data_IF_229979231398
#
_entry.id   IF_229979231398
#
_cell.length_a   1.000
_cell.length_b   1.000
_cell.length_c   1.000
_cell.angle_alpha   90.00
_cell.angle_beta   90.00
_cell.angle_gamma   90.00
#
_symmetry.space_group_name_H-M   'P 1'
#
loop_
_entity.id
_entity.type
_entity.pdbx_description
1 polymer ?
#
# COMPACT_ATOMS: atom_id res chain seq x y z
N UNK A 1 10.75 -1.19 -3.62
CA UNK A 1 10.55 -0.97 -4.87
C UNK A 1 9.35 0.39 -4.33
N UNK A 2 8.77 0.87 -5.50
CA UNK A 2 8.17 2.52 -5.26
C UNK A 2 6.15 1.71 -5.01
N UNK A 3 6.00 2.51 -4.28
CA UNK A 3 4.47 2.26 -4.15
C UNK A 3 4.08 3.08 -5.01
N UNK A 4 3.37 2.51 -5.37
CA UNK A 4 2.44 3.40 -6.88
C UNK A 4 1.11 3.96 -6.27
N UNK A 5 0.85 5.07 -6.62
CA UNK A 5 -0.92 5.56 -6.51
C UNK A 5 -1.74 5.34 -6.22
N UNK A 6 -2.01 3.84 -6.85
CA UNK A 6 -2.79 2.90 -6.92
C UNK A 6 -2.80 1.74 -5.35
N UNK A 7 -1.28 1.32 -5.10
CA UNK A 7 -1.26 0.63 -3.72
C UNK A 7 -1.98 1.61 -2.06
N UNK A 8 -1.49 3.48 -2.85
CA UNK A 8 -1.90 3.72 -1.35
C UNK A 8 -3.51 4.00 -0.79
N UNK A 9 -3.59 4.70 -2.60
CA UNK A 9 -5.96 4.61 -2.28
C UNK A 9 -5.97 3.06 -2.00
N UNK A 10 -5.43 2.15 -2.46
CA UNK A 10 -5.75 0.38 -1.51
C UNK A 10 -5.95 0.56 -0.56
N UNK A 11 -4.54 1.10 0.69
CA UNK A 11 -4.08 1.47 1.51
C UNK A 11 -5.14 1.58 2.59
N UNK A 12 -5.59 3.21 1.61
CA UNK A 12 -6.18 4.25 2.18
C UNK A 12 -8.15 3.12 2.53
N UNK A 13 -8.64 2.78 1.25
CA UNK A 13 -9.87 2.45 1.60
C UNK A 13 -9.68 1.02 2.21
N UNK A 14 -8.51 0.57 2.37
CA UNK A 14 -8.34 -0.86 3.22
C UNK A 14 -8.80 -0.27 4.70
N UNK A 15 -7.95 0.56 4.92
CA UNK A 15 -7.82 1.21 6.54
C UNK A 15 -9.56 1.66 7.06
N UNK A 16 -9.94 2.13 6.34
CA UNK A 16 -11.50 2.32 6.38
C UNK A 16 -12.69 1.02 6.59
N UNK A 17 -12.51 0.05 5.80
CA UNK A 17 -13.34 -1.12 5.77
C UNK A 17 -12.85 -1.93 7.39
N UNK A 18 -11.53 -1.86 7.74
CA UNK A 18 -11.34 -2.21 8.67
C UNK A 18 -11.81 -1.72 10.16
N UNK A 19 -11.79 -0.27 10.01
CA UNK A 19 -12.27 0.84 10.76
C UNK A 19 -13.98 0.69 11.19
N UNK A 20 -14.64 0.56 10.22
CA UNK A 20 -15.81 0.04 10.14
C UNK A 20 -16.53 -1.54 10.43
N UNK A 21 -14.85 -2.28 10.46
CA UNK A 21 -14.81 -4.13 11.38
C UNK A 21 -15.79 -4.77 10.35
N UNK A 22 -15.74 -4.24 8.61
CA UNK A 22 -16.44 -5.09 7.83
C UNK A 22 -15.22 -6.06 7.14
N UNK A 23 -13.76 -5.79 7.47
CA UNK A 23 -12.83 -6.54 7.15
C UNK A 23 -11.98 -6.73 8.49
N UNK A 24 -10.91 -7.87 8.25
CA UNK A 24 -10.10 -7.81 9.53
C UNK A 24 -8.79 -8.37 9.07
N UNK A 25 -7.39 -8.46 9.63
CA UNK A 25 -6.34 -9.08 9.04
C UNK A 25 -6.00 -10.14 10.25
N UNK A 26 -6.49 -11.37 9.83
CA UNK A 26 -5.12 -12.42 10.78
C UNK A 26 -4.22 -12.83 10.22
N UNK A 27 -3.24 -13.10 11.17
CA UNK A 27 -2.09 -14.17 11.07
C UNK A 27 -2.74 -15.80 10.81
N UNK A 28 -2.68 -15.96 9.97
CA UNK A 28 -2.31 -17.66 9.39
C UNK A 28 -0.89 -18.40 9.64
N UNK A 29 -1.14 -19.30 10.35
CA UNK A 29 0.13 -20.57 10.46
C UNK A 29 -0.53 -21.73 9.81
N UNK A 30 0.24 -21.92 8.77
CA UNK A 30 -0.23 -23.61 7.69
C UNK A 30 1.33 -23.58 8.00
N UNK A 31 2.36 -23.34 8.37
CA UNK A 31 3.79 -23.85 8.12
C UNK A 31 4.32 -22.82 8.15
N UNK A 32 4.29 -21.75 6.90
CA UNK A 32 4.27 -20.18 7.03
C UNK A 32 3.65 -19.54 7.36
N UNK A 33 4.07 -18.35 8.12
CA UNK A 33 3.41 -17.41 8.78
C UNK A 33 3.45 -16.41 7.74
N UNK A 34 1.64 -16.13 7.48
CA UNK A 34 1.60 -15.28 6.09
C UNK A 34 0.33 -14.06 6.73
N UNK A 35 -0.08 -13.31 6.75
CA UNK A 35 -1.42 -12.00 6.83
C UNK A 35 -2.12 -12.56 5.77
N UNK A 36 -3.93 -12.79 6.37
CA UNK A 36 -4.98 -12.94 5.13
C UNK A 36 -5.40 -11.70 5.73
N UNK A 37 -5.94 -11.70 4.57
CA UNK A 37 -7.77 -10.56 5.02
C UNK A 37 -8.89 -11.87 5.02
N UNK A 38 -9.34 -11.39 6.35
CA UNK A 38 -11.11 -12.53 6.33
C UNK A 38 -11.82 -11.52 6.34
N UNK A 39 -13.34 -12.10 6.59
CA UNK A 39 -14.35 -11.56 6.77
C UNK A 39 -15.39 -11.15 5.14
N UNK A 40 -16.64 -10.35 5.35
CA UNK A 40 -16.91 -10.58 4.29
C UNK A 40 -17.15 -10.10 2.90
N UNK A 41 -16.35 -11.42 2.23
CA UNK A 41 -16.17 -10.50 0.73
C UNK A 41 -17.86 -11.01 -0.07
N UNK A 42 -18.74 -10.10 0.17
CA UNK A 42 -19.63 -9.95 -0.72
C UNK A 42 -19.28 -8.82 -2.15
N UNK A 43 -20.51 -8.19 -2.51
CA UNK A 43 -20.63 -7.17 -3.44
C UNK A 43 -20.03 -6.08 -3.00
N UNK A 44 -19.41 -5.70 -1.76
CA UNK A 44 -19.02 -4.68 -1.31
C UNK A 44 -17.92 -4.48 -1.39
N UNK A 45 -17.42 -5.59 -1.15
CA UNK A 45 -15.47 -5.88 -1.71
C UNK A 45 -14.99 -4.89 -3.25
N UNK A 46 -16.27 -5.38 -3.80
CA UNK A 46 -15.97 -4.93 -5.37
C UNK A 46 -16.41 -3.64 -5.80
N UNK A 47 -17.38 -3.01 -5.00
CA UNK A 47 -17.67 -2.14 -5.11
C UNK A 47 -16.78 -0.51 -4.54
N UNK A 48 -16.40 -1.39 -3.15
CA UNK A 48 -15.27 -0.72 -2.10
C UNK A 48 -14.02 0.15 -2.81
N UNK A 49 -13.47 -1.01 -3.71
CA UNK A 49 -12.17 -1.46 -3.90
C UNK A 49 -12.61 -1.14 -5.77
N UNK A 50 -13.51 -1.08 -7.06
CA UNK A 50 -13.24 -1.35 -7.91
C UNK A 50 -12.37 -2.72 -8.75
N UNK A 51 -12.54 -3.62 -7.98
CA UNK A 51 -11.71 -4.19 -8.64
C UNK A 51 -12.50 -5.65 -8.01
N UNK A 52 -11.88 -6.88 -8.68
CA UNK A 52 -12.42 -7.71 -8.22
C UNK A 52 -11.87 -8.71 -6.86
N UNK A 53 -12.12 -9.46 -6.16
CA UNK A 53 -12.34 -10.38 -5.05
C UNK A 53 -10.54 -11.06 -5.26
N UNK A 54 -10.49 -10.93 -6.17
CA UNK A 54 -8.74 -11.77 -6.45
C UNK A 54 -7.73 -10.73 -6.75
N UNK A 55 -8.44 -9.98 -7.37
CA UNK A 55 -7.40 -8.62 -7.28
C UNK A 55 -7.54 -8.00 -5.85
N UNK A 56 -8.11 -8.04 -5.05
CA UNK A 56 -8.14 -7.46 -3.81
C UNK A 56 -7.02 -8.62 -3.18
N UNK A 57 -7.17 -9.44 -2.87
CA UNK A 57 -6.19 -10.56 -2.50
C UNK A 57 -5.08 -10.76 -3.05
N UNK A 58 -4.78 -10.14 -4.00
CA UNK A 58 -3.50 -10.50 -4.94
C UNK A 58 -2.93 -9.07 -4.53
N UNK A 59 -3.34 -7.77 -4.18
CA UNK A 59 -2.98 -6.69 -4.05
C UNK A 59 -2.63 -6.60 -2.18
N UNK A 60 -3.35 -6.89 -1.67
CA UNK A 60 -3.23 -7.48 0.01
C UNK A 60 -1.75 -8.52 -0.15
N UNK A 61 -1.97 -9.12 -0.80
CA UNK A 61 -0.48 -10.43 -0.78
C UNK A 61 0.89 -9.91 -0.82
N UNK A 62 0.50 -8.59 -2.26
CA UNK A 62 2.01 -8.29 -2.55
C UNK A 62 1.79 -7.00 -2.03
N UNK A 63 1.33 -6.01 -0.81
CA UNK A 63 1.63 -5.09 0.08
C UNK A 63 2.20 -5.52 0.85
N UNK A 64 1.30 -6.23 1.91
CA UNK A 64 1.82 -7.14 3.26
C UNK A 64 2.50 -8.19 3.65
N UNK A 65 2.22 -9.06 2.68
CA UNK A 65 3.24 -10.44 3.10
C UNK A 65 4.57 -10.25 1.84
N UNK A 66 4.42 -9.45 0.52
CA UNK A 66 5.62 -9.88 0.16
C UNK A 66 6.48 -8.29 0.53
N UNK A 67 6.24 -7.00 0.48
CA UNK A 67 6.37 -5.60 0.44
C UNK A 67 6.76 -5.15 2.03
N UNK A 68 5.65 -5.56 3.14
CA UNK A 68 5.88 -5.28 4.55
C UNK A 68 6.80 -6.06 5.28
N UNK A 69 6.22 -7.74 4.84
CA UNK A 69 7.50 -8.45 5.80
C UNK A 69 8.57 -8.36 5.27
N UNK A 70 8.97 -8.26 3.67
CA UNK A 70 10.42 -8.11 3.82
C UNK A 70 11.15 -7.21 4.03
N UNK A 71 10.74 -6.09 4.40
CA UNK A 71 10.88 -4.42 4.92
C UNK A 71 11.51 -4.86 6.18
N UNK A 72 10.48 -5.77 6.89
CA UNK A 72 10.91 -6.06 8.44
C UNK A 72 12.11 -7.12 8.32
N UNK A 73 12.42 -7.66 7.63
CA UNK A 73 13.20 -9.09 7.17
C UNK A 73 14.46 -8.40 6.81
N UNK A 74 14.45 -7.16 6.16
CA UNK A 74 15.67 -6.50 5.53
C UNK A 74 16.28 -5.63 6.77
N UNK A 75 15.62 -5.07 7.92
CA UNK A 75 15.45 -3.92 9.05
C UNK A 75 16.02 -5.35 9.90
N UNK A 76 15.57 -6.31 10.53
CA UNK A 76 16.31 -7.46 11.42
C UNK A 76 17.69 -7.79 11.31
N UNK A 77 18.04 -7.90 9.60
CA UNK A 77 18.61 -8.81 9.37
C UNK A 77 20.39 -7.40 9.66
N UNK A 78 20.11 -6.00 9.08
CA UNK A 78 20.86 -5.31 9.22
C UNK A 78 20.99 -4.90 11.08
N UNK A 79 19.90 -5.04 11.94
CA UNK A 79 20.02 -4.56 13.00
C UNK A 79 20.67 -5.71 14.22
N UNK A 80 20.28 -7.24 13.04
CA UNK A 80 21.26 -8.18 13.93
C UNK A 80 22.73 -8.34 13.91
N UNK A 81 22.96 -7.09 12.79
CA UNK A 81 24.82 -6.88 12.44
C UNK A 81 25.20 -6.07 13.78
N UNK A 82 24.27 -4.49 13.13
CA UNK A 82 24.69 -2.85 14.20
C UNK A 82 23.92 -2.97 15.43
N UNK A 83 23.30 -3.77 15.78
CA UNK A 83 22.08 -3.23 16.81
C UNK A 83 20.98 -2.30 16.35
N UNK A 84 20.64 -2.12 17.47
CA UNK A 84 19.21 -1.03 17.09
C UNK A 84 19.71 0.83 17.36
N UNK A 85 21.16 1.07 17.71
CA UNK A 85 20.95 2.05 17.62
C UNK A 85 21.10 3.38 15.95
N UNK A 86 21.21 2.65 14.94
CA UNK A 86 21.20 3.29 13.46
C UNK A 86 19.40 3.32 13.70
N UNK A 87 18.37 2.60 13.87
CA UNK A 87 17.11 2.72 13.75
C UNK A 87 16.55 4.13 14.28
N UNK A 88 17.01 5.19 15.20
CA UNK A 88 16.80 6.43 15.41
C UNK A 88 16.92 6.97 14.34
N UNK A 89 18.25 7.36 13.67
CA UNK A 89 18.45 8.05 12.59
C UNK A 89 17.57 7.54 11.52
N UNK A 90 17.29 6.58 10.91
CA UNK A 90 16.80 6.17 10.06
C UNK A 90 15.29 6.50 9.80
N UNK A 91 14.42 6.18 10.93
CA UNK A 91 13.63 7.32 11.01
C UNK A 91 13.43 8.77 10.67
N UNK A 92 14.53 9.27 11.49
CA UNK A 92 14.25 10.89 11.00
C UNK A 92 14.52 11.25 9.82
N UNK A 93 15.57 10.62 9.10
CA UNK A 93 15.99 10.57 7.44
C UNK A 93 14.47 10.27 7.12
N UNK A 94 13.56 8.75 7.39
CA UNK A 94 12.78 8.81 7.28
C UNK A 94 11.39 10.05 6.64
N UNK A 95 11.37 10.36 8.03
CA UNK A 95 10.09 11.02 8.27
C UNK A 95 10.72 12.96 7.28
N UNK A 96 11.80 13.35 7.37
CA UNK A 96 12.25 14.16 6.68
C UNK A 96 12.00 13.99 5.19
N UNK A 97 12.35 13.16 4.46
CA UNK A 97 12.36 12.21 2.99
C UNK A 97 11.13 12.34 2.81
N UNK A 98 10.01 12.06 3.54
CA UNK A 98 8.24 12.10 3.52
C UNK A 98 7.58 13.21 3.40
N UNK A 99 7.93 14.34 4.78
CA UNK A 99 7.77 16.06 4.26
C UNK A 99 7.97 16.60 3.13
N UNK A 100 9.59 16.26 2.91
CA UNK A 100 10.52 16.67 1.54
C UNK A 100 9.18 16.30 0.12
N UNK A 101 8.57 15.02 0.10
CA UNK A 101 7.76 14.85 -0.87
C UNK A 101 6.16 15.36 -0.18
N UNK A 102 5.91 15.93 0.45
CA UNK A 102 4.42 16.37 1.12
C UNK A 102 4.75 17.63 0.38
N UNK A 103 5.86 18.48 0.08
CA UNK A 103 5.80 20.16 0.18
C UNK A 103 5.90 19.82 -1.67
N UNK A 104 6.85 18.62 -1.90
CA UNK A 104 6.89 18.64 -3.66
C UNK A 104 5.40 18.84 -4.06
N UNK A 105 4.65 17.64 -3.65
CA UNK A 105 3.39 17.44 -3.81
C UNK A 105 2.52 19.30 -3.57
N UNK A 106 2.50 19.25 -2.69
CA UNK A 106 1.89 20.82 -2.52
C UNK A 106 1.91 21.94 -3.33
N UNK A 107 3.42 22.44 -4.06
CA UNK A 107 4.17 22.66 -4.71
C UNK A 107 3.49 22.44 -6.04
N UNK A 108 3.76 21.31 -6.58
CA UNK A 108 3.31 21.40 -8.29
C UNK A 108 1.66 20.11 -7.91
N UNK A 109 0.13 20.49 -7.52
CA UNK A 109 -0.46 19.91 -7.83
C UNK A 109 -0.55 19.62 -9.35
N UNK A 110 -0.39 18.56 -9.54
CA UNK A 110 -0.37 17.95 -10.99
C UNK A 110 -1.99 18.25 -11.99
N UNK A 111 -1.64 18.91 -12.57
CA UNK A 111 -2.30 19.88 -14.18
C UNK A 111 -2.64 18.12 -14.82
N UNK A 112 -3.54 17.86 -14.45
CA UNK A 112 -4.61 16.34 -14.72
C UNK A 112 -5.94 16.59 -15.31
N UNK A 113 -5.67 17.36 -16.23
CA UNK A 113 -7.29 18.21 -17.42
C UNK A 113 -6.25 17.97 -18.85
N UNK A 114 -5.32 17.90 -19.30
CA UNK A 114 -5.12 17.60 -20.94
C UNK A 114 -4.33 16.63 -21.53
N UNK A 115 -4.26 15.36 -20.87
CA UNK A 115 -4.09 13.97 -21.91
C UNK A 115 -5.29 13.34 -22.40
N UNK A 116 -6.38 13.56 -21.94
CA UNK A 116 -7.35 12.87 -22.37
C UNK A 116 -8.52 13.21 -23.76
N UNK A 117 -7.62 14.13 -24.17
CA UNK A 117 -8.09 14.63 -25.44
C UNK A 117 -7.71 14.39 -26.66
N UNK A 118 -6.40 13.43 -27.02
CA UNK A 118 -5.77 12.54 -27.86
C UNK A 118 -6.60 11.53 -28.30
N UNK A 119 -7.57 10.89 -27.70
CA UNK A 119 -7.97 9.96 -28.34
C UNK A 119 -9.37 9.70 -29.22
N UNK A 120 -9.75 11.34 -29.43
CA UNK A 120 -11.14 11.42 -30.05
C UNK A 120 -10.76 12.35 -31.16
N UNK A 121 -9.73 11.78 -32.04
CA UNK A 121 -9.65 11.96 -33.24
C UNK A 121 -9.40 10.67 -34.09
N UNK A 122 -10.25 9.45 -34.14
CA UNK A 122 -9.74 8.47 -35.21
C UNK A 122 -11.53 7.99 -35.25
N UNK A 123 -12.41 8.49 -35.76
CA UNK A 123 -13.79 8.17 -36.23
C UNK A 123 -13.90 9.09 -37.50
N UNK A 124 -12.97 9.31 -38.59
CA UNK A 124 -14.17 9.52 -39.77
C UNK A 124 -13.73 8.64 -40.81
#
# INVERSE_FOLDING_TARGET
MRLTQKDKEFVETLRRLIDEKQLRIELLDDGVKHLVLRQNYGDKIEQAFGMTRQGVRWRFQRLFNQIYVETYERILWIESTFGTELRAHAVAIAKERAEMRRRILEQHPRNTTEVDTCQARKST
#
